data_IF_083291028073
#
_entry.id   IF_083291028073
#
_cell.length_a   1.000
_cell.length_b   1.000
_cell.length_c   1.000
_cell.angle_alpha   90.00
_cell.angle_beta   90.00
_cell.angle_gamma   90.00
#
_symmetry.space_group_name_H-M   'P 1'
#
loop_
_entity.id
_entity.type
_entity.pdbx_description
1 polymer ?
#
# COMPACT_ATOMS: atom_id res chain seq x y z
N UNK A 1 20.40 -0.70 3.20
CA UNK A 1 19.30 0.21 2.67
C UNK A 1 19.00 -0.95 1.64
N UNK A 2 17.72 -1.59 2.05
CA UNK A 2 17.65 -2.51 1.56
C UNK A 2 16.95 -1.99 -0.31
N UNK A 3 17.04 -2.95 -0.70
CA UNK A 3 16.81 -2.82 -2.55
C UNK A 3 15.37 -2.55 -2.49
N UNK A 4 14.75 -2.24 -3.43
CA UNK A 4 13.41 -2.29 -3.33
C UNK A 4 12.91 -3.08 -4.34
N UNK A 5 12.22 -4.34 -3.70
CA UNK A 5 11.60 -5.24 -4.13
C UNK A 5 10.08 -4.90 -5.24
N UNK A 6 10.11 -4.71 -6.41
CA UNK A 6 9.40 -4.41 -7.43
C UNK A 6 7.84 -5.43 -7.95
N UNK A 7 7.05 -5.31 -7.47
CA UNK A 7 6.06 -6.23 -7.28
C UNK A 7 4.57 -5.54 -8.09
N UNK A 8 3.55 -6.93 -8.10
CA UNK A 8 2.11 -6.70 -8.76
C UNK A 8 1.09 -6.11 -7.80
N UNK A 9 0.45 -5.26 -8.74
CA UNK A 9 -0.90 -4.87 -7.51
C UNK A 9 -1.55 -6.02 -6.70
N UNK A 10 -1.65 -7.25 -7.37
CA UNK A 10 -1.99 -8.63 -6.47
C UNK A 10 -1.15 -9.27 -5.67
N UNK A 11 -0.09 -8.79 -5.61
CA UNK A 11 0.81 -9.22 -4.51
C UNK A 11 1.11 -8.28 -3.61
N UNK A 12 1.22 -7.21 -3.64
CA UNK A 12 0.77 -5.80 -2.77
C UNK A 12 -0.60 -6.20 -2.04
N UNK A 13 -1.43 -6.63 -2.54
CA UNK A 13 -2.78 -7.08 -2.31
C UNK A 13 -2.86 -7.93 -1.06
N UNK A 14 -1.96 -9.08 -1.02
CA UNK A 14 -1.84 -10.34 -1.08
C UNK A 14 -1.45 -10.00 0.55
N UNK A 15 -0.27 -9.21 0.62
CA UNK A 15 0.73 -9.16 1.35
C UNK A 15 0.27 -8.21 2.63
N UNK A 16 -1.04 -7.20 1.81
CA UNK A 16 -1.28 -6.29 3.02
C UNK A 16 -2.61 -6.84 3.49
N UNK A 17 -3.27 -8.22 3.33
CA UNK A 17 -4.28 -8.70 3.11
C UNK A 17 -5.80 -7.77 3.04
N UNK A 18 -5.64 -7.04 2.16
CA UNK A 18 -6.53 -6.06 1.31
C UNK A 18 -6.66 -6.28 -0.59
N UNK A 19 -7.85 -5.71 -0.85
CA UNK A 19 -8.37 -5.35 -2.52
C UNK A 19 -7.26 -5.20 -2.98
N UNK A 20 -7.09 -5.72 -4.61
CA UNK A 20 -6.28 -4.88 -4.61
C UNK A 20 -6.79 -3.16 -5.46
N UNK A 21 -8.11 -3.38 -5.29
CA UNK A 21 -9.07 -1.57 -4.93
C UNK A 21 -7.97 -0.83 -4.17
N UNK A 22 -8.14 -1.39 -3.00
CA UNK A 22 -7.40 -0.98 -1.50
C UNK A 22 -6.02 -0.41 -2.13
N UNK A 23 -5.20 -1.20 -2.55
CA UNK A 23 -3.21 -0.79 -3.16
C UNK A 23 -3.91 0.54 -4.28
N UNK A 24 -5.00 0.47 -5.50
CA UNK A 24 -4.78 1.53 -6.20
C UNK A 24 -5.37 2.63 -5.85
N UNK A 25 -6.13 3.11 -4.61
CA UNK A 25 -6.35 3.93 -3.92
C UNK A 25 -5.54 4.40 -3.17
N UNK A 26 -4.56 3.85 -2.80
CA UNK A 26 -3.50 3.89 -1.79
C UNK A 26 -2.00 4.55 -2.56
N UNK A 27 -2.19 4.14 -3.76
CA UNK A 27 -1.19 4.33 -5.01
C UNK A 27 -1.36 5.89 -5.53
N UNK A 28 -3.17 5.89 -5.94
CA UNK A 28 -3.35 7.46 -6.12
C UNK A 28 -3.13 8.41 -4.89
N UNK A 29 -3.38 8.03 -3.64
CA UNK A 29 -2.99 9.01 -2.70
C UNK A 29 -1.42 9.37 -1.86
N UNK A 30 -0.51 8.87 -3.00
CA UNK A 30 0.49 8.88 -2.40
C UNK A 30 1.24 7.96 -1.19
N UNK A 31 0.25 7.46 -0.98
CA UNK A 31 0.76 6.34 0.56
C UNK A 31 1.64 5.12 -0.04
N UNK A 32 1.59 4.73 -1.11
CA UNK A 32 2.68 3.59 -1.63
C UNK A 32 3.21 3.88 -3.29
N UNK A 33 5.01 3.82 -3.30
CA UNK A 33 5.77 3.68 -4.15
C UNK A 33 4.75 2.95 -5.13
N UNK A 34 4.90 3.44 -6.12
CA UNK A 34 4.07 2.52 -7.38
C UNK A 34 4.74 3.08 -9.01
N UNK A 35 5.46 2.71 -9.67
CA UNK A 35 6.08 2.72 -11.16
C UNK A 35 5.05 2.79 -12.10
N UNK A 36 5.21 3.06 -13.46
CA UNK A 36 4.32 2.13 -14.66
C UNK A 36 5.12 1.58 -15.69
N UNK A 37 5.42 0.86 -15.85
CA UNK A 37 5.98 -0.09 -16.96
C UNK A 37 5.35 0.03 -17.95
N UNK A 38 5.86 0.42 -19.46
CA UNK A 38 5.22 0.60 -20.53
C UNK A 38 3.72 1.14 -20.39
N UNK A 39 2.75 0.64 -21.29
CA UNK A 39 1.93 1.29 -21.65
C UNK A 39 0.74 0.92 -20.15
N UNK A 40 0.75 -0.22 -20.16
CA UNK A 40 -0.42 -1.02 -18.81
C UNK A 40 0.06 -1.45 -17.91
N UNK A 41 1.14 -1.93 -17.70
CA UNK A 41 1.84 -2.81 -16.32
C UNK A 41 2.18 -1.28 -15.40
N UNK A 42 1.64 -1.78 -13.84
CA UNK A 42 1.97 -0.99 -12.84
C UNK A 42 2.78 -2.14 -12.22
N UNK A 43 3.95 -1.29 -11.23
CA UNK A 43 4.84 -2.06 -10.24
C UNK A 43 4.53 -1.32 -9.17
N UNK A 44 4.42 -2.27 -7.73
CA UNK A 44 4.62 -1.66 -6.26
C UNK A 44 5.82 -2.01 -5.99
N UNK A 45 6.49 -0.63 -4.91
CA UNK A 45 7.55 -0.95 -4.03
C UNK A 45 6.94 -1.96 -2.93
N UNK A 46 6.93 -3.37 -2.52
CA UNK A 46 6.59 -4.84 -1.65
C UNK A 46 7.58 -4.07 -0.85
N UNK A 47 8.97 -3.40 -0.40
CA UNK A 47 9.32 -3.17 0.76
C UNK A 47 8.88 -1.57 1.43
N UNK A 48 8.05 -1.02 0.78
CA UNK A 48 7.36 0.49 1.27
C UNK A 48 6.55 -0.29 2.30
N UNK A 49 5.80 -1.16 1.75
CA UNK A 49 4.63 -2.20 2.72
C UNK A 49 4.84 -2.16 3.92
N UNK A 50 6.12 -2.42 4.45
CA UNK A 50 6.17 -2.93 5.80
C UNK A 50 6.08 -1.68 6.20
N UNK A 51 6.06 -0.62 6.13
CA UNK A 51 6.07 0.53 6.74
C UNK A 51 5.01 1.13 7.10
N UNK A 52 3.53 0.83 6.36
CA UNK A 52 2.35 0.72 6.00
C UNK A 52 1.49 0.69 7.52
N UNK A 53 0.73 1.64 7.53
CA UNK A 53 -0.20 1.76 8.66
C UNK A 53 0.02 2.42 10.24
N UNK A 54 -1.11 3.14 10.95
CA UNK A 54 -1.09 3.40 11.97
C UNK A 54 -1.50 2.92 12.90
N UNK A 55 -0.94 2.46 14.17
CA UNK A 55 -1.67 2.18 15.23
C UNK A 55 -3.41 3.01 15.37
N UNK A 56 -4.24 1.64 15.68
CA UNK A 56 -5.61 2.33 15.52
C UNK A 56 -5.79 3.03 17.06
N UNK A 57 -5.79 4.09 17.42
CA UNK A 57 -5.56 4.57 18.71
C UNK A 57 -7.58 5.04 18.49
N UNK A 58 -7.71 3.81 19.39
CA UNK A 58 -9.37 4.12 19.91
C UNK A 58 -9.71 5.51 21.03
N UNK A 59 -9.05 6.64 20.70
CA UNK A 59 -10.26 7.65 21.10
C UNK A 59 -11.74 7.40 21.66
N UNK A 60 -12.28 6.48 22.62
CA UNK A 60 -13.79 6.47 22.60
C UNK A 60 -13.99 7.90 22.58
N UNK A 61 -15.50 7.31 22.18
CA UNK A 61 -16.81 8.31 22.18
C UNK A 61 -17.06 8.27 23.57
N UNK A 62 -16.40 9.73 24.06
CA UNK A 62 -16.22 10.75 25.16
C UNK A 62 -17.87 11.04 24.73
N UNK A 63 -18.99 10.73 24.99
CA UNK A 63 -20.15 10.96 25.72
C UNK A 63 -19.69 11.91 27.24
N UNK A 64 -19.84 13.08 26.89
CA UNK A 64 -19.14 14.14 28.10
C UNK A 64 -20.91 14.72 27.74
#
# INVERSE_FOLDING_TARGET
>A
MSNPTWGTIPEAADRLQVSTRTIRRMITRGEIPARRIGARMIRVDLTALDSIGAPLQYTGGGAL
#
